data_IF_275808122259
#
_entry.id   IF_275808122259
#
_cell.length_a   1.000
_cell.length_b   1.000
_cell.length_c   1.000
_cell.angle_alpha   90.00
_cell.angle_beta   90.00
_cell.angle_gamma   90.00
#
_symmetry.space_group_name_H-M   'P 1'
#
loop_
_entity.id
_entity.type
_entity.pdbx_description
1 polymer ?
#
# COMPACT_ATOMS: atom_id res chain seq x y z
N UNK A 1 -4.23 63.50 18.95
CA UNK A 1 -4.86 63.19 17.40
C UNK A 1 -3.85 62.10 17.10
N UNK A 2 -2.08 62.50 16.95
CA UNK A 2 -1.71 61.97 17.21
C UNK A 2 -1.11 60.61 18.04
N UNK A 3 -1.68 60.80 19.17
CA UNK A 3 -1.41 59.31 20.24
C UNK A 3 -2.01 58.21 20.39
N UNK A 4 -3.34 58.75 19.66
CA UNK A 4 -5.29 57.97 19.32
C UNK A 4 -4.29 56.82 17.97
N UNK A 5 -3.52 57.49 16.85
CA UNK A 5 -3.06 57.23 15.73
C UNK A 5 -2.00 55.96 16.04
N UNK A 6 -1.11 56.68 16.76
CA UNK A 6 0.31 55.53 17.43
C UNK A 6 -0.95 54.39 18.35
N UNK A 7 -1.45 54.30 19.03
CA UNK A 7 -2.39 53.39 20.11
C UNK A 7 -3.10 52.37 18.80
N UNK A 8 -3.68 52.97 17.97
CA UNK A 8 -4.28 51.97 16.71
C UNK A 8 -3.18 51.18 15.73
N UNK A 9 -2.04 51.51 15.37
CA UNK A 9 -0.94 51.14 15.00
C UNK A 9 -0.73 50.06 15.81
N UNK A 10 -0.16 50.04 16.93
CA UNK A 10 -0.22 48.82 17.78
C UNK A 10 -0.99 48.09 18.36
N UNK A 11 -2.04 48.18 18.19
CA UNK A 11 -3.17 47.22 18.45
C UNK A 11 -3.01 46.47 17.08
N UNK A 12 -3.07 47.08 15.86
CA UNK A 12 -3.00 46.51 14.30
C UNK A 12 -1.62 45.53 14.46
N UNK A 13 -0.76 46.00 14.85
CA UNK A 13 0.31 45.56 14.77
C UNK A 13 0.74 44.13 15.36
N UNK A 14 0.17 44.54 17.08
CA UNK A 14 -0.02 43.15 17.63
C UNK A 14 -1.27 41.78 16.92
N UNK A 15 -2.61 42.77 16.41
CA UNK A 15 -3.49 41.35 16.48
C UNK A 15 -2.68 41.04 14.73
N UNK A 16 -2.11 41.49 13.81
CA UNK A 16 -1.58 40.96 12.87
C UNK A 16 -0.35 39.94 13.14
N UNK A 17 0.93 40.05 14.34
CA UNK A 17 1.48 39.38 14.78
C UNK A 17 1.24 38.01 15.68
N UNK A 18 -0.25 38.64 16.09
CA UNK A 18 -0.92 36.93 16.95
C UNK A 18 -1.59 36.03 15.78
N UNK A 19 -2.08 37.04 14.59
CA UNK A 19 -2.52 36.20 13.49
C UNK A 19 -1.80 35.19 12.82
N UNK A 20 -0.86 35.94 12.76
CA UNK A 20 0.45 35.86 11.81
C UNK A 20 1.23 33.75 12.54
N UNK A 21 1.20 34.21 13.79
CA UNK A 21 1.39 33.18 14.98
C UNK A 21 0.34 31.80 14.51
N UNK A 22 -0.80 32.12 14.62
CA UNK A 22 -1.80 31.28 14.71
C UNK A 22 -2.03 30.64 13.66
N UNK A 23 -1.85 31.32 12.44
CA UNK A 23 -2.11 31.09 10.93
C UNK A 23 -0.58 29.90 10.65
N UNK A 24 0.74 30.46 10.94
CA UNK A 24 1.89 29.45 11.27
C UNK A 24 1.60 28.20 11.97
N UNK A 25 0.82 28.39 13.07
CA UNK A 25 0.68 26.80 13.69
C UNK A 25 -0.57 25.96 13.12
N UNK A 26 -1.41 26.55 12.43
CA UNK A 26 -2.13 25.69 11.72
C UNK A 26 -1.57 25.29 10.87
N UNK A 27 -0.42 25.83 9.86
CA UNK A 27 0.33 25.41 8.92
C UNK A 27 1.29 24.42 9.38
N UNK A 28 1.77 25.02 10.37
CA UNK A 28 2.82 23.22 10.80
C UNK A 28 2.10 22.56 11.18
N UNK A 29 0.77 22.49 11.91
CA UNK A 29 -0.29 21.00 12.29
C UNK A 29 -0.30 20.47 11.26
N UNK A 30 -0.78 21.32 10.23
CA UNK A 30 -1.36 20.79 8.66
C UNK A 30 0.02 20.08 8.26
N UNK A 31 0.54 20.50 7.89
CA UNK A 31 2.53 20.07 7.47
C UNK A 31 2.34 18.93 8.28
N UNK A 32 2.84 18.82 9.85
CA UNK A 32 3.08 17.64 10.24
C UNK A 32 2.15 16.29 10.44
N UNK A 33 0.93 16.51 10.58
CA UNK A 33 -0.11 15.71 10.28
C UNK A 33 0.13 14.49 8.90
N UNK A 34 0.24 16.03 7.70
CA UNK A 34 0.58 15.10 6.08
C UNK A 34 2.11 14.13 6.46
N UNK A 35 2.92 14.88 7.20
CA UNK A 35 4.22 14.22 7.45
C UNK A 35 4.72 12.87 7.92
N UNK A 36 3.60 12.70 8.88
CA UNK A 36 3.39 11.63 9.36
C UNK A 36 2.47 10.54 9.25
N UNK A 37 1.51 11.01 8.43
CA UNK A 37 0.99 10.06 7.70
C UNK A 37 1.14 9.56 6.67
N UNK A 38 2.09 10.62 5.98
CA UNK A 38 2.89 9.69 4.53
C UNK A 38 4.11 8.92 5.32
N UNK A 39 4.67 9.19 5.82
CA UNK A 39 5.98 8.60 6.49
C UNK A 39 5.48 7.20 6.91
N UNK A 40 4.23 6.95 7.98
CA UNK A 40 3.75 5.84 7.96
C UNK A 40 3.29 5.33 7.20
N UNK A 41 2.60 5.49 5.84
CA UNK A 41 2.42 4.84 4.91
C UNK A 41 3.25 4.27 3.82
N UNK A 42 4.55 4.93 3.56
CA UNK A 42 5.34 4.70 2.82
C UNK A 42 6.20 3.92 3.67
N UNK A 43 6.22 3.68 4.77
CA UNK A 43 6.84 2.53 5.89
C UNK A 43 6.04 1.26 5.83
N UNK A 44 4.83 1.56 5.83
CA UNK A 44 4.13 0.31 5.49
C UNK A 44 3.98 -0.28 4.27
N UNK A 45 3.82 0.33 3.60
CA UNK A 45 4.56 0.10 1.83
C UNK A 45 6.03 -0.53 1.63
N UNK A 46 7.01 -0.69 1.87
CA UNK A 46 7.75 -0.92 2.37
C UNK A 46 7.98 -2.39 3.41
N UNK A 47 7.53 -2.48 4.22
CA UNK A 47 6.73 -3.99 4.73
C UNK A 47 6.41 -4.59 4.06
N UNK A 48 5.24 -4.42 3.42
CA UNK A 48 4.38 -5.12 2.32
C UNK A 48 5.20 -5.45 1.25
N UNK A 49 5.97 -4.53 0.13
CA UNK A 49 7.24 -5.07 -0.11
C UNK A 49 8.00 -6.54 0.02
N UNK A 50 7.90 -6.21 1.23
CA UNK A 50 9.02 -7.28 2.00
C UNK A 50 8.64 -8.55 1.94
N UNK A 51 7.32 -8.76 2.92
CA UNK A 51 6.55 -9.47 2.63
C UNK A 51 5.99 -10.17 1.94
N UNK A 52 5.95 -9.34 0.96
CA UNK A 52 5.66 -9.99 -0.58
C UNK A 52 7.15 -10.62 -1.57
N UNK A 53 8.04 -10.07 -1.17
CA UNK A 53 9.08 -10.74 -1.71
C UNK A 53 9.48 -12.09 -0.98
N UNK A 54 8.69 -11.95 0.36
CA UNK A 54 8.83 -13.41 1.11
C UNK A 54 8.06 -14.63 -0.04
N UNK A 55 6.98 -13.95 0.29
CA UNK A 55 5.73 -15.33 -0.39
C UNK A 55 6.24 -15.35 -2.06
N UNK A 56 6.42 -14.84 -2.89
CA UNK A 56 7.07 -14.87 -3.94
C UNK A 56 8.35 -15.86 -3.97
N UNK A 57 9.19 -15.52 -3.19
CA UNK A 57 10.09 -16.52 -3.12
C UNK A 57 9.77 -17.57 -2.75
N UNK A 58 8.99 -18.17 -1.63
CA UNK A 58 8.61 -19.92 -0.94
C UNK A 58 7.31 -20.19 -1.79
N UNK A 59 6.51 -19.50 -3.05
CA UNK A 59 6.11 -19.97 -4.13
C UNK A 59 6.79 -20.32 -5.03
N UNK A 60 8.09 -20.06 -5.65
CA UNK A 60 9.25 -20.20 -6.67
C UNK A 60 8.99 -22.13 -7.12
N UNK A 61 8.32 -22.71 -7.69
CA UNK A 61 8.60 -24.17 -8.11
C UNK A 61 10.04 -24.77 -8.06
N UNK A 62 11.19 -23.60 -9.03
CA UNK A 62 12.23 -24.25 -8.92
C UNK A 62 13.15 -24.28 -7.49
N UNK A 63 12.12 -23.22 -7.02
CA UNK A 63 12.87 -23.16 -4.95
C UNK A 63 12.39 -24.62 -4.70
N UNK A 64 11.12 -24.88 -4.54
CA UNK A 64 10.33 -25.54 -3.84
C UNK A 64 10.83 -27.15 -4.08
N UNK A 65 11.32 -27.52 -5.27
CA UNK A 65 11.70 -28.67 -6.11
C UNK A 65 13.15 -29.27 -5.73
N UNK A 66 13.56 -28.12 -5.12
CA UNK A 66 15.10 -28.46 -4.50
C UNK A 66 15.54 -28.89 -3.00
N UNK A 67 14.07 -28.51 -2.46
CA UNK A 67 13.77 -28.96 -0.68
C UNK A 67 13.76 -30.12 0.21
N UNK A 68 14.77 -30.71 0.65
CA UNK A 68 14.56 -31.55 1.28
C UNK A 68 13.38 -31.81 2.23
N UNK A 69 13.09 -32.84 2.77
CA UNK A 69 11.69 -32.57 3.53
C UNK A 69 11.86 -31.79 5.13
N UNK A 70 12.61 -32.07 4.98
CA UNK A 70 13.36 -30.44 6.56
C UNK A 70 12.65 -29.19 6.05
N UNK A 71 13.50 -28.92 5.34
CA UNK A 71 13.14 -27.47 4.93
C UNK A 71 11.95 -27.40 4.04
N UNK A 72 10.97 -28.12 3.61
CA UNK A 72 9.98 -28.29 3.17
C UNK A 72 8.56 -27.88 4.11
N UNK A 73 9.17 -28.13 5.50
CA UNK A 73 8.56 -27.73 6.70
C UNK A 73 8.75 -26.39 7.44
N UNK A 74 9.98 -25.99 7.54
CA UNK A 74 10.19 -24.76 7.54
C UNK A 74 9.41 -23.68 6.21
N UNK A 75 9.69 -24.02 5.06
CA UNK A 75 9.45 -23.30 3.91
C UNK A 75 7.59 -23.53 4.45
N UNK A 76 6.82 -24.51 4.81
CA UNK A 76 5.49 -24.00 5.14
C UNK A 76 5.19 -23.15 6.59
N UNK A 77 5.84 -23.48 7.55
CA UNK A 77 5.88 -22.80 8.84
C UNK A 77 6.51 -20.72 8.60
N UNK A 78 7.03 -20.62 7.30
CA UNK A 78 7.52 -19.45 6.90
C UNK A 78 6.59 -18.43 6.42
N UNK A 79 5.84 -19.50 5.05
CA UNK A 79 4.07 -19.25 4.42
C UNK A 79 3.50 -18.79 5.94
N UNK A 80 3.32 -19.95 6.01
CA UNK A 80 2.22 -19.15 7.66
C UNK A 80 2.24 -18.31 8.38
N UNK A 81 3.70 -17.72 8.63
CA UNK A 81 4.46 -16.46 9.73
C UNK A 81 4.26 -15.29 8.36
N UNK A 82 4.80 -15.40 6.96
CA UNK A 82 4.01 -14.29 6.35
C UNK A 82 3.02 -13.79 5.91
N UNK A 83 1.74 -15.10 6.03
CA UNK A 83 0.32 -14.82 5.80
C UNK A 83 -0.38 -14.67 7.00
N UNK A 84 0.05 -14.77 7.97
CA UNK A 84 -0.51 -14.19 9.28
C UNK A 84 0.30 -12.85 9.54
N UNK A 85 1.57 -12.25 9.08
CA UNK A 85 1.56 -10.94 9.41
C UNK A 85 0.93 -10.38 8.47
N UNK A 86 0.71 -10.55 6.89
CA UNK A 86 -0.24 -9.63 6.05
C UNK A 86 -1.77 -9.17 7.09
N UNK A 87 -2.00 -10.35 7.23
CA UNK A 87 -3.38 -10.47 7.78
C UNK A 87 -3.48 -9.24 8.98
N UNK A 88 -2.16 -9.42 9.86
CA UNK A 88 -2.50 -8.35 11.40
C UNK A 88 -1.86 -7.15 10.55
N UNK A 89 -1.62 -6.67 9.44
CA UNK A 89 -0.96 -5.39 8.72
C UNK A 89 -2.52 -4.79 8.18
N UNK A 90 -3.24 -5.48 7.31
CA UNK A 90 -4.30 -5.09 7.07
C UNK A 90 -5.64 -5.44 7.61
N UNK A 91 -6.49 -4.33 7.25
CA UNK A 91 -7.57 -4.34 7.86
C UNK A 91 -9.14 -5.40 6.89
N UNK A 92 -9.82 -6.04 7.48
CA UNK A 92 -10.83 -6.51 6.55
C UNK A 92 -12.24 -5.50 6.16
N UNK A 93 -11.76 -4.31 6.24
CA UNK A 93 -12.31 -3.23 6.27
C UNK A 93 -12.63 -2.48 4.54
N UNK A 94 -11.67 -3.13 3.96
CA UNK A 94 -11.89 -2.43 2.41
C UNK A 94 -11.49 -3.81 1.67
N UNK A 95 -12.32 -3.94 0.49
CA UNK A 95 -12.13 -4.98 -0.15
C UNK A 95 -11.13 -5.40 -1.21
N UNK A 96 -10.19 -4.41 -1.58
CA UNK A 96 -8.67 -4.87 -1.64
C UNK A 96 -7.83 -5.36 -1.15
N UNK A 97 -8.16 -4.74 0.45
CA UNK A 97 -7.35 -5.57 2.05
C UNK A 97 -7.75 -7.10 1.69
N UNK A 98 -9.17 -6.87 1.81
CA UNK A 98 -9.60 -8.29 1.62
C UNK A 98 -9.39 -9.21 0.45
N UNK A 99 -9.08 -9.03 -0.89
CA UNK A 99 -8.81 -9.76 -2.00
C UNK A 99 -7.22 -9.62 -1.76
N UNK A 100 -6.23 -9.32 -1.48
CA UNK A 100 -5.08 -9.12 -1.18
C UNK A 100 -4.64 -10.45 0.16
N UNK A 101 -6.02 -10.50 1.34
CA UNK A 101 -5.19 -11.60 1.77
C UNK A 101 -6.01 -12.52 1.46
N UNK A 102 -7.01 -12.93 0.59
CA UNK A 102 -7.46 -13.91 0.25
C UNK A 102 -6.58 -14.57 -0.68
N UNK A 103 -6.14 -13.71 -1.74
CA UNK A 103 -5.17 -14.22 -2.74
C UNK A 103 -3.78 -15.15 -1.36
N UNK A 104 -3.59 -14.10 -0.95
CA UNK A 104 -2.49 -14.80 0.08
C UNK A 104 -2.55 -15.73 0.71
N UNK A 105 -3.59 -16.38 1.68
CA UNK A 105 -4.36 -17.65 1.95
C UNK A 105 -4.41 -18.50 0.43
N UNK A 106 -4.90 -18.11 -0.12
CA UNK A 106 -5.06 -19.13 -1.73
C UNK A 106 -3.71 -19.92 -2.26
N UNK A 107 -3.01 -18.48 -2.37
CA UNK A 107 -1.48 -19.26 -2.68
C UNK A 107 -0.75 -19.76 -1.80
N UNK A 108 -0.74 -19.62 -0.27
CA UNK A 108 -0.63 -20.33 0.89
C UNK A 108 -0.90 -21.88 0.56
N UNK A 109 -2.40 -22.13 0.66
CA UNK A 109 -2.64 -22.98 0.21
C UNK A 109 -2.36 -23.83 -1.21
N UNK A 110 -1.73 -23.61 -2.13
CA UNK A 110 -1.47 -24.20 -3.72
C UNK A 110 -0.36 -24.24 -3.10
N UNK A 111 0.89 -23.60 -2.46
CA UNK A 111 2.20 -24.10 -2.23
C UNK A 111 2.10 -25.51 -1.26
N UNK A 112 1.11 -25.39 -0.34
CA UNK A 112 1.22 -26.68 0.52
C UNK A 112 0.50 -27.75 -0.22
N UNK A 113 -0.36 -27.55 -0.86
CA UNK A 113 -0.39 -28.87 -1.96
C UNK A 113 0.34 -29.56 -2.68
N UNK A 114 1.23 -28.14 -3.45
CA UNK A 114 1.94 -28.52 -4.31
C UNK A 114 3.49 -29.62 -3.82
N UNK A 115 3.58 -28.84 -2.72
CA UNK A 115 4.99 -29.47 -1.67
C UNK A 115 4.30 -31.12 -1.28
N UNK A 116 2.64 -31.18 -0.77
CA UNK A 116 2.24 -32.58 -1.05
C UNK A 116 1.98 -33.40 -2.19
N UNK A 117 2.44 -32.83 -3.45
CA UNK A 117 2.21 -33.92 -4.27
C UNK A 117 0.35 -33.48 -5.02
N UNK A 118 -0.30 -33.00 -4.60
CA UNK A 118 -1.81 -33.37 -4.63
C UNK A 118 -2.20 -31.44 -5.78
N UNK A 119 -1.10 -30.93 -6.34
CA UNK A 119 -1.42 -29.40 -7.03
C UNK A 119 -0.25 -29.50 -8.05
N UNK A 120 -1.02 -29.44 -9.85
CA UNK A 120 0.07 -29.15 -10.36
C UNK A 120 0.60 -28.35 -10.64
N UNK A 121 2.00 -27.96 -11.24
CA UNK A 121 2.95 -26.81 -11.48
C UNK A 121 2.05 -25.98 -11.76
N UNK A 122 1.22 -25.98 -12.85
CA UNK A 122 0.28 -24.50 -13.21
C UNK A 122 -0.40 -24.05 -12.75
N UNK A 123 -1.09 -24.86 -11.50
CA UNK A 123 -2.05 -24.46 -11.29
C UNK A 123 -1.24 -23.67 -10.01
N UNK A 124 -0.15 -23.66 -9.12
CA UNK A 124 0.32 -22.86 -8.53
C UNK A 124 0.99 -22.05 -9.17
N UNK A 125 1.23 -21.59 -10.58
CA UNK A 125 1.64 -21.17 -11.30
C UNK A 125 1.24 -19.94 -11.90
N UNK A 126 -0.39 -20.26 -11.77
CA UNK A 126 -1.35 -19.13 -12.21
C UNK A 126 -2.00 -18.73 -10.64
N UNK A 127 -1.97 -19.38 -9.93
CA UNK A 127 -2.13 -19.11 -8.37
C UNK A 127 -1.38 -17.64 -7.53
N UNK A 128 -0.08 -18.10 -8.47
CA UNK A 128 1.35 -17.05 -8.34
C UNK A 128 1.14 -15.70 -9.20
N UNK A 129 1.17 -15.97 -10.30
CA UNK A 129 0.64 -15.03 -11.03
C UNK A 129 -0.44 -14.28 -10.79
N UNK A 130 -1.84 -14.37 -10.23
CA UNK A 130 -2.42 -13.74 -10.21
C UNK A 130 -2.59 -12.89 -8.35
N UNK A 131 -2.11 -13.54 -7.80
CA UNK A 131 -1.64 -12.76 -6.71
C UNK A 131 -0.52 -11.70 -7.08
N UNK A 132 0.73 -11.85 -8.02
CA UNK A 132 1.48 -10.80 -8.48
C UNK A 132 0.66 -9.69 -8.55
N UNK A 133 0.20 -9.75 -10.11
CA UNK A 133 -0.72 -8.82 -10.56
C UNK A 133 -1.66 -8.55 -9.52
N UNK A 134 -2.41 -8.96 -8.47
CA UNK A 134 -3.26 -8.05 -7.85
C UNK A 134 -2.25 -7.04 -6.54
N UNK A 135 -1.15 -7.80 -6.46
CA UNK A 135 -0.37 -7.19 -5.43
C UNK A 135 0.49 -5.45 -5.92
N UNK A 136 1.10 -6.00 -7.48
CA UNK A 136 1.18 -5.18 -8.26
C UNK A 136 0.50 -3.67 -8.01
N UNK A 137 -0.69 -3.70 -8.63
CA UNK A 137 -1.76 -3.04 -8.43
C UNK A 137 -2.12 -2.75 -7.07
N UNK A 138 -2.31 -2.70 -6.45
CA UNK A 138 -1.87 -2.22 -4.27
C UNK A 138 -1.50 -1.87 -4.63
N UNK A 139 0.05 -1.97 -4.54
CA UNK A 139 1.08 -1.19 -4.66
C UNK A 139 1.05 0.07 -4.96
N UNK A 140 0.59 0.32 -6.51
CA UNK A 140 0.42 1.45 -7.62
C UNK A 140 -0.47 2.57 -6.81
N UNK A 141 -1.24 2.16 -6.85
CA UNK A 141 -2.66 2.25 -5.76
C UNK A 141 -2.19 3.15 -5.21
N UNK A 142 -1.67 2.78 -3.97
CA UNK A 142 -1.37 3.03 -2.45
C UNK A 142 -0.07 3.87 -2.64
N UNK A 143 0.78 3.89 -3.50
CA UNK A 143 1.61 5.11 -4.01
C UNK A 143 1.07 6.28 -4.40
N UNK A 144 0.01 5.96 -5.65
CA UNK A 144 -0.76 7.05 -5.98
C UNK A 144 -1.37 7.79 -5.25
N UNK A 145 -1.65 7.21 -4.62
CA UNK A 145 -2.57 7.44 -2.94
C UNK A 145 -1.11 8.31 -2.75
N UNK A 146 -0.57 8.00 -2.15
CA UNK A 146 0.43 8.72 -0.95
C UNK A 146 0.75 9.86 -1.69
N UNK A 147 1.28 9.92 -3.22
CA UNK A 147 1.66 10.96 -4.24
C UNK A 147 0.55 12.14 -3.99
N UNK A 148 -0.46 12.10 -4.12
CA UNK A 148 -1.60 12.86 -4.63
C UNK A 148 -2.14 13.17 -2.91
N UNK A 149 -1.42 12.87 -1.79
CA UNK A 149 -1.69 13.33 -0.36
C UNK A 149 -0.60 13.99 0.09
N UNK A 150 0.73 14.11 -0.14
CA UNK A 150 1.76 14.79 -0.32
C UNK A 150 2.25 15.88 -0.94
N UNK A 151 2.12 14.97 -1.99
CA UNK A 151 2.59 16.62 -3.30
C UNK A 151 1.43 17.98 -3.34
N UNK A 152 0.32 17.45 -3.05
CA UNK A 152 -0.65 18.48 -2.85
C UNK A 152 -1.48 19.44 -4.35
N UNK A 153 -0.49 19.05 -5.03
CA UNK A 153 -1.32 19.64 -6.74
C UNK A 153 -2.21 18.91 -7.07
N UNK A 154 -3.75 19.54 -6.89
CA UNK A 154 -4.57 19.10 -7.46
C UNK A 154 -4.91 20.33 -8.09
N UNK A 155 -5.59 19.90 -9.28
CA UNK A 155 -6.39 21.46 -9.74
C UNK A 155 -7.89 20.79 -9.40
N UNK A 156 -8.68 21.99 -8.70
CA UNK A 156 -9.72 22.08 -8.30
C UNK A 156 -10.88 21.13 -8.62
N UNK A 157 -10.96 19.59 -9.00
CA UNK A 157 -11.80 18.68 -8.42
C UNK A 157 -11.71 17.33 -7.22
N UNK A 158 -12.60 16.96 -7.12
CA UNK A 158 -12.57 15.94 -5.95
C UNK A 158 -11.15 14.90 -6.00
N UNK A 159 -10.65 14.77 -4.95
CA UNK A 159 -9.43 13.22 -4.91
C UNK A 159 -10.37 12.17 -5.40
N UNK A 160 -9.57 11.68 -6.07
CA UNK A 160 -10.29 10.49 -6.42
C UNK A 160 -10.16 9.28 -5.74
N UNK A 161 -11.14 8.47 -5.71
CA UNK A 161 -11.26 7.32 -4.45
C UNK A 161 -10.10 6.42 -4.61
N UNK A 162 -9.72 5.64 -3.63
CA UNK A 162 -9.01 4.76 -3.54
C UNK A 162 -9.60 3.52 -4.83
N UNK A 163 -10.96 3.13 -4.68
CA UNK A 163 -11.29 2.44 -5.44
C UNK A 163 -11.27 3.05 -7.38
N UNK A 164 -11.21 3.96 -7.30
CA UNK A 164 -11.53 4.99 -8.86
C UNK A 164 -9.91 4.53 -9.43
N UNK A 165 -8.53 4.70 -8.24
CA UNK A 165 -7.73 4.64 -8.65
C UNK A 165 -6.93 3.11 -8.67
N UNK A 166 -7.83 2.36 -8.12
CA UNK A 166 -7.64 0.88 -7.99
C UNK A 166 -8.37 0.10 -9.43
N UNK A 167 -9.31 0.65 -9.96
CA UNK A 167 -10.26 0.14 -11.09
C UNK A 167 -9.21 1.02 -12.13
N UNK A 168 -8.83 1.96 -12.15
CA UNK A 168 -7.78 2.65 -13.53
C UNK A 168 -6.62 1.90 -13.61
N UNK A 169 -5.69 1.09 -12.37
CA UNK A 169 -4.71 0.38 -12.58
C UNK A 169 -5.20 -1.19 -13.24
N UNK A 170 -6.26 -1.89 -12.55
CA UNK A 170 -6.87 -2.95 -12.96
C UNK A 170 -7.00 -3.23 -14.94
N UNK A 171 -7.72 -2.06 -14.88
CA UNK A 171 -8.11 -1.93 -16.47
C UNK A 171 -7.06 -1.33 -17.66
N UNK A 172 -6.15 -0.74 -16.03
CA UNK A 172 -4.21 -0.87 -17.36
C UNK A 172 -4.08 -2.22 -17.51
N UNK A 173 -3.83 -2.60 -16.58
CA UNK A 173 -2.97 -4.07 -16.72
C UNK A 173 -4.20 -4.89 -17.64
N UNK A 174 -4.50 -5.05 -17.83
CA UNK A 174 -6.18 -5.79 -18.76
C UNK A 174 -5.83 -5.38 -19.90
N UNK A 175 -5.59 -4.34 -20.12
CA UNK A 175 -5.07 -3.60 -21.83
C UNK A 175 -3.92 -4.31 -22.11
N UNK A 176 -2.92 -4.27 -21.15
CA UNK A 176 -1.22 -4.60 -21.25
C UNK A 176 -1.36 -6.40 -21.46
N UNK A 177 -1.97 -7.09 -20.97
CA UNK A 177 -2.72 -8.48 -20.89
C UNK A 177 -3.04 -8.93 -22.70
N UNK A 178 -3.89 -7.95 -22.80
CA UNK A 178 -4.48 -8.39 -24.14
C UNK A 178 -4.13 -7.93 -25.37
N UNK A 179 -2.97 -6.89 -25.32
CA UNK A 179 -2.18 -6.55 -26.24
C UNK A 179 -1.15 -7.42 -26.48
N UNK A 180 -1.09 -8.90 -26.11
CA UNK A 180 -0.29 -10.15 -26.27
C UNK A 180 -1.04 -10.92 -27.02
N UNK A 181 -1.81 -11.04 -27.45
CA UNK A 181 -3.12 -11.98 -28.54
C UNK A 181 -3.08 -11.13 -29.46
N UNK A 182 -2.09 -10.45 -30.53
CA UNK A 182 -1.74 -10.53 -31.87
C UNK A 182 -0.48 -10.93 -32.27
#
# INVERSE_FOLDING_TARGET
MQSIISIISVCVTLLLGVAGLIFNSYVQRKTHSISVITKTRLARREKTKDLLAKMIKLSDTKYLDCLDEKEKKDVISSLAEVSSMIRAEYTRTYHCDIELIDLTEQLKDKVISYLRGTTSQEELMKARNEFIKTFDIYIQTEWQRIKLETVGKMKKNSKPTWDEINHSFHEKYDSLSGKKQK
#
